data_IF_707187055675
#
_entry.id   IF_707187055675
#
_cell.length_a   1.000
_cell.length_b   1.000
_cell.length_c   1.000
_cell.angle_alpha   90.00
_cell.angle_beta   90.00
_cell.angle_gamma   90.00
#
_symmetry.space_group_name_H-M   'P 1'
#
loop_
_entity.id
_entity.type
_entity.pdbx_description
1 polymer ?
#
# COMPACT_ATOMS: atom_id res chain seq x y z
N UNK A 1 18.83 14.94 6.05
CA UNK A 1 18.39 13.90 5.79
C UNK A 1 18.39 13.79 7.39
N UNK A 2 17.40 12.90 7.51
CA UNK A 2 17.15 11.89 9.03
C UNK A 2 17.64 10.34 8.87
N UNK A 3 17.01 9.90 7.94
CA UNK A 3 17.80 8.45 7.48
C UNK A 3 18.36 7.52 6.27
N UNK A 4 18.40 6.81 5.94
CA UNK A 4 18.64 6.16 5.03
C UNK A 4 17.74 4.96 4.47
N UNK A 5 16.55 5.24 3.89
CA UNK A 5 15.78 3.73 3.38
C UNK A 5 16.47 2.62 2.72
N UNK A 6 17.40 1.82 2.93
CA UNK A 6 17.87 0.76 2.19
C UNK A 6 16.23 -0.24 1.51
N UNK A 7 16.45 0.09 0.06
CA UNK A 7 15.49 -1.03 -1.19
C UNK A 7 16.03 -1.98 -2.05
N UNK A 8 15.82 -3.38 -1.79
CA UNK A 8 16.56 -4.57 -2.87
C UNK A 8 17.10 -4.01 -3.87
N UNK A 9 16.45 -2.63 -4.44
CA UNK A 9 17.00 -2.67 -5.69
C UNK A 9 16.57 -3.73 -7.16
N UNK A 10 16.57 -2.87 -8.30
CA UNK A 10 16.26 -4.36 -9.29
C UNK A 10 17.21 -4.82 -10.12
N UNK A 11 18.30 -3.72 -9.53
CA UNK A 11 19.37 -3.99 -10.24
C UNK A 11 20.52 -4.80 -9.40
N UNK A 12 20.25 -5.61 -7.90
CA UNK A 12 20.98 -6.26 -7.29
C UNK A 12 21.63 -5.43 -6.01
N UNK A 13 21.98 -4.00 -6.27
CA UNK A 13 22.45 -3.17 -5.32
C UNK A 13 21.80 -2.41 -4.89
N UNK A 14 21.61 -2.38 -3.27
CA UNK A 14 20.42 -1.58 -2.47
C UNK A 14 20.94 -0.36 -2.67
N UNK A 15 19.67 0.35 -2.85
CA UNK A 15 19.47 1.86 -3.18
C UNK A 15 18.96 2.30 -1.31
N UNK A 16 20.18 3.06 -0.97
CA UNK A 16 19.59 4.08 -0.04
C UNK A 16 18.87 4.94 -0.11
N UNK A 17 17.49 5.30 -0.14
CA UNK A 17 16.61 6.27 -0.08
C UNK A 17 16.82 7.76 0.77
N UNK A 18 17.27 8.42 0.85
CA UNK A 18 17.52 9.39 1.68
C UNK A 18 16.07 10.46 1.67
N UNK A 19 15.63 9.70 3.44
CA UNK A 19 14.90 10.44 4.28
C UNK A 19 14.93 11.66 4.81
N UNK A 20 13.97 12.99 4.63
CA UNK A 20 14.52 14.19 5.29
C UNK A 20 13.63 14.13 6.85
N UNK A 21 13.46 14.72 7.23
CA UNK A 21 12.68 15.02 8.36
C UNK A 21 11.20 15.33 7.78
N UNK A 22 11.58 16.65 7.01
CA UNK A 22 10.10 17.26 6.17
C UNK A 22 9.13 15.94 5.61
N UNK A 23 9.93 14.89 4.90
CA UNK A 23 9.44 13.82 4.45
C UNK A 23 8.94 13.06 5.38
N UNK A 24 9.25 12.90 6.61
CA UNK A 24 8.64 12.30 7.30
C UNK A 24 7.53 12.63 8.17
N UNK A 25 7.11 13.79 8.49
CA UNK A 25 6.68 15.09 8.93
C UNK A 25 5.44 14.78 8.11
N UNK A 26 5.56 15.30 6.90
CA UNK A 26 4.59 15.04 5.79
C UNK A 26 3.62 14.11 5.60
N UNK A 27 4.74 12.47 5.32
CA UNK A 27 4.06 11.33 4.99
C UNK A 27 3.50 11.25 6.59
N UNK A 28 3.52 11.36 7.69
CA UNK A 28 2.79 10.97 8.84
C UNK A 28 1.58 11.80 8.78
N UNK A 29 1.42 12.91 8.19
CA UNK A 29 0.42 13.97 8.61
C UNK A 29 -0.61 13.03 7.27
N UNK A 30 -0.09 12.62 6.08
CA UNK A 30 -0.75 12.31 4.78
C UNK A 30 -0.85 11.23 5.37
N UNK A 31 -0.54 10.12 6.10
CA UNK A 31 -1.24 8.74 6.73
C UNK A 31 -2.27 9.00 8.06
N UNK A 32 -1.76 9.95 8.80
CA UNK A 32 -2.84 10.64 10.15
C UNK A 32 -4.52 10.86 9.05
N UNK A 33 -4.21 11.67 7.98
CA UNK A 33 -5.33 12.10 6.82
C UNK A 33 -6.29 11.03 6.78
N UNK A 34 -5.32 9.96 6.00
CA UNK A 34 -5.66 8.92 4.99
C UNK A 34 -6.31 7.59 6.45
N UNK A 35 -6.05 7.58 7.52
CA UNK A 35 -6.56 6.65 8.16
C UNK A 35 -7.33 7.00 9.29
N UNK A 36 -7.50 8.25 9.17
CA UNK A 36 -7.99 9.18 10.14
C UNK A 36 -7.80 8.80 11.44
N UNK A 37 -6.54 8.75 11.80
CA UNK A 37 -5.77 8.84 13.20
C UNK A 37 -6.26 10.00 13.95
N UNK A 38 -6.53 9.28 15.41
CA UNK A 38 -6.50 10.22 16.40
C UNK A 38 -5.57 9.59 17.58
N UNK A 39 -5.74 10.03 18.97
CA UNK A 39 -5.37 9.60 20.13
C UNK A 39 -6.10 8.09 20.84
N UNK A 40 -6.78 7.87 19.96
CA UNK A 40 -7.97 6.75 20.64
C UNK A 40 -7.84 5.53 19.95
N UNK A 41 -6.66 5.96 18.74
CA UNK A 41 -6.18 5.04 18.08
C UNK A 41 -5.36 3.65 18.15
N UNK A 42 -5.55 2.71 18.12
CA UNK A 42 -4.76 1.96 18.11
C UNK A 42 -4.10 1.02 17.44
N UNK A 43 -3.10 0.66 17.19
CA UNK A 43 -2.09 -0.33 15.88
C UNK A 43 -1.29 -1.23 16.57
N UNK A 44 -1.31 -2.19 15.77
CA UNK A 44 -0.75 -3.47 15.78
C UNK A 44 0.19 -3.52 14.79
N UNK A 45 1.43 -4.22 15.07
CA UNK A 45 2.44 -4.11 13.82
C UNK A 45 3.26 -5.31 14.00
N UNK A 46 3.47 -6.39 13.53
CA UNK A 46 4.18 -7.49 13.16
C UNK A 46 5.54 -6.81 12.19
N UNK A 47 5.24 -5.91 11.37
CA UNK A 47 6.74 -5.97 10.28
C UNK A 47 7.63 -5.31 10.48
N UNK A 48 8.97 -6.02 9.76
CA UNK A 48 9.97 -5.68 10.33
C UNK A 48 10.65 -4.01 10.32
N UNK A 49 11.20 -3.59 11.88
CA UNK A 49 11.32 -2.00 11.38
C UNK A 49 12.33 -1.79 10.57
N UNK A 50 12.94 -2.53 9.51
CA UNK A 50 13.66 -2.16 8.64
C UNK A 50 13.21 -1.70 7.72
N UNK A 51 12.16 -2.38 7.27
CA UNK A 51 11.25 -1.75 6.02
C UNK A 51 10.07 -1.05 6.66
N UNK A 52 9.99 -0.35 5.59
CA UNK A 52 9.50 1.28 5.44
C UNK A 52 8.18 1.40 6.32
N UNK A 53 7.10 0.49 5.56
CA UNK A 53 5.76 0.47 6.89
C UNK A 53 6.25 -0.28 8.19
N UNK A 54 7.23 -0.85 8.53
CA UNK A 54 7.43 -1.24 9.93
C UNK A 54 8.15 -0.20 10.43
N UNK A 55 9.11 0.23 10.17
CA UNK A 55 9.35 1.83 10.43
C UNK A 55 8.40 3.18 10.81
N UNK A 56 7.99 3.49 9.44
CA UNK A 56 7.27 4.60 9.34
C UNK A 56 5.69 4.58 9.99
N UNK A 57 5.37 3.48 9.69
CA UNK A 57 3.61 3.15 9.72
C UNK A 57 3.58 2.65 11.07
N UNK A 58 4.83 1.78 11.39
CA UNK A 58 4.70 0.28 12.55
C UNK A 58 5.73 1.34 13.72
N UNK A 59 6.39 2.34 14.13
CA UNK A 59 6.43 3.13 14.95
C UNK A 59 6.72 4.35 15.05
N UNK A 60 6.83 5.39 13.79
CA UNK A 60 6.92 6.58 13.77
C UNK A 60 5.73 7.34 13.97
N UNK A 61 4.71 6.63 13.43
CA UNK A 61 3.02 6.73 13.47
C UNK A 61 2.59 7.00 14.35
N UNK A 62 2.49 6.20 15.82
CA UNK A 62 2.09 6.24 16.71
C UNK A 62 2.51 7.29 17.45
N UNK A 63 3.92 7.67 17.50
CA UNK A 63 4.61 8.66 18.08
C UNK A 63 4.36 9.95 17.22
N UNK A 64 3.59 10.30 16.51
CA UNK A 64 3.71 11.32 15.38
C UNK A 64 2.39 12.16 15.95
N UNK A 65 1.30 11.22 16.01
CA UNK A 65 -0.54 11.10 16.47
C UNK A 65 -0.53 11.00 18.36
N UNK A 66 0.41 10.39 18.96
CA UNK A 66 0.13 10.47 20.16
C UNK A 66 -0.83 9.42 20.67
N UNK A 67 -0.87 7.86 20.20
CA UNK A 67 -1.85 6.63 20.07
C UNK A 67 -0.59 6.02 20.34
N UNK A 68 -1.46 4.62 20.87
CA UNK A 68 -1.12 3.37 21.45
C UNK A 68 -0.70 2.28 20.28
N UNK A 69 1.14 2.37 19.88
CA UNK A 69 1.69 1.56 18.72
C UNK A 69 1.97 0.12 19.75
N UNK A 70 1.60 -1.14 19.37
CA UNK A 70 1.47 -1.96 19.95
C UNK A 70 3.10 -3.03 19.02
N UNK A 71 4.05 -3.49 18.99
CA UNK A 71 5.01 -4.25 18.15
C UNK A 71 5.47 -5.62 18.66
N UNK A 72 5.01 -6.50 17.50
CA UNK A 72 5.40 -7.83 18.02
C UNK A 72 6.64 -8.22 16.80
N UNK A 73 7.25 -9.38 16.90
CA UNK A 73 8.57 -10.30 16.39
C UNK A 73 7.88 -10.39 15.38
N UNK A 74 8.85 -10.24 13.70
CA UNK A 74 7.95 -10.47 12.54
C UNK A 74 8.10 -12.42 12.73
N UNK A 75 9.26 -12.68 12.90
CA UNK A 75 9.57 -13.71 13.61
C UNK A 75 8.31 -14.70 14.38
N UNK A 76 8.21 -13.93 15.48
CA UNK A 76 6.44 -14.97 16.29
C UNK A 76 5.53 -14.66 15.39
N UNK A 77 5.29 -13.33 14.96
CA UNK A 77 3.84 -13.85 13.62
C UNK A 77 4.13 -14.85 12.85
N UNK A 78 5.56 -15.29 12.18
CA UNK A 78 5.65 -16.35 10.96
C UNK A 78 5.28 -17.18 11.60
N UNK A 79 6.06 -17.51 12.72
CA UNK A 79 5.27 -19.05 13.57
C UNK A 79 4.36 -19.48 14.00
N UNK A 80 3.75 -18.25 14.61
CA UNK A 80 2.21 -18.59 14.72
C UNK A 80 1.10 -17.24 14.26
N UNK A 81 0.29 -17.40 13.41
CA UNK A 81 0.00 -15.61 12.79
C UNK A 81 -1.29 -15.49 13.84
N UNK A 82 -1.93 -16.85 14.36
CA UNK A 82 -2.79 -16.22 15.13
C UNK A 82 -2.58 -14.98 16.64
N UNK A 83 -0.96 -15.10 16.39
CA UNK A 83 -0.77 -14.30 17.57
C UNK A 83 -0.78 -12.99 17.05
N UNK A 84 -0.94 -12.50 15.61
CA UNK A 84 -1.82 -10.84 15.16
C UNK A 84 -2.77 -10.69 15.40
N UNK A 85 -3.74 -11.70 15.09
CA UNK A 85 -4.67 -11.42 15.48
C UNK A 85 -5.36 -11.67 17.01
N UNK A 86 -4.51 -12.42 18.04
CA UNK A 86 -5.07 -12.02 19.32
C UNK A 86 -4.45 -10.86 19.78
N UNK A 87 -3.53 -10.34 19.29
CA UNK A 87 -2.95 -8.87 19.92
C UNK A 87 -3.96 -7.76 19.21
N UNK A 88 -5.00 -8.08 17.72
CA UNK A 88 -5.79 -7.04 17.17
C UNK A 88 -6.75 -7.27 18.44
N UNK A 89 -7.52 -8.77 18.91
CA UNK A 89 -8.26 -8.44 19.59
C UNK A 89 -8.36 -8.01 20.69
N UNK A 90 -6.99 -8.51 21.60
CA UNK A 90 -6.76 -8.30 22.89
C UNK A 90 -6.32 -6.74 23.51
N UNK A 91 -5.71 -6.05 22.26
CA UNK A 91 -5.73 -4.69 22.66
C UNK A 91 -6.65 -3.71 21.53
N UNK A 92 -7.55 -4.18 21.20
CA UNK A 92 -8.41 -3.50 20.19
C UNK A 92 -8.00 -2.72 19.16
N UNK A 93 -7.13 -3.37 18.69
CA UNK A 93 -6.23 -2.49 17.52
C UNK A 93 -7.14 -2.35 16.08
N UNK A 94 -7.50 -1.11 16.32
CA UNK A 94 -8.20 -0.32 15.26
C UNK A 94 -7.39 -0.21 13.99
N UNK A 95 -6.28 -0.30 14.02
CA UNK A 95 -5.47 -0.13 12.52
C UNK A 95 -4.25 -1.44 12.43
N UNK A 96 -4.07 -2.05 11.36
CA UNK A 96 -3.06 -2.88 11.45
C UNK A 96 -3.01 -3.80 10.15
N UNK A 97 -2.13 -4.01 9.95
CA UNK A 97 -2.17 -5.08 8.52
C UNK A 97 -0.84 -5.08 7.67
N UNK A 98 -0.31 -5.37 6.89
CA UNK A 98 0.48 -5.73 6.04
C UNK A 98 0.21 -6.64 4.60
N UNK A 99 1.24 -7.16 4.21
CA UNK A 99 1.06 -7.96 2.72
C UNK A 99 -0.02 -8.81 2.39
N UNK A 100 0.07 -9.26 1.17
CA UNK A 100 -0.76 -10.62 1.20
C UNK A 100 -0.80 -11.83 1.93
N UNK A 101 0.50 -12.32 1.82
CA UNK A 101 1.35 -12.95 2.75
C UNK A 101 1.04 -13.00 3.89
N UNK A 102 1.15 -12.05 4.84
CA UNK A 102 0.29 -12.15 5.98
C UNK A 102 -1.02 -12.69 6.09
N UNK A 103 -1.98 -12.01 5.14
CA UNK A 103 -3.83 -12.37 5.70
C UNK A 103 -3.56 -13.56 5.15
N UNK A 104 -2.51 -14.34 3.99
CA UNK A 104 -2.90 -15.81 3.65
C UNK A 104 -1.97 -16.59 4.79
N UNK A 105 -1.19 -16.10 5.33
CA UNK A 105 -1.32 -17.34 6.30
C UNK A 105 -1.48 -17.63 7.41
N UNK A 106 -2.20 -16.25 8.07
CA UNK A 106 -3.76 -16.28 8.85
C UNK A 106 -4.73 -17.28 8.16
N UNK A 107 -5.55 -16.98 7.22
CA UNK A 107 -6.40 -18.05 6.26
C UNK A 107 -5.63 -19.28 6.37
N UNK A 108 -4.65 -19.62 6.30
CA UNK A 108 -3.95 -20.92 6.11
C UNK A 108 -3.70 -21.60 7.35
N UNK A 109 -2.79 -21.17 8.15
CA UNK A 109 -2.65 -21.89 9.77
C UNK A 109 -3.43 -21.94 10.78
N UNK A 110 -4.42 -20.16 10.98
CA UNK A 110 -5.22 -20.37 12.11
C UNK A 110 -6.26 -21.07 12.43
N UNK A 111 -6.76 -21.87 12.87
CA UNK A 111 -7.72 -23.02 13.16
C UNK A 111 -9.44 -22.64 13.81
N UNK A 112 -10.39 -23.42 13.46
CA UNK A 112 -11.83 -22.75 13.88
C UNK A 112 -11.69 -22.66 15.48
N UNK A 113 -11.36 -23.55 16.37
CA UNK A 113 -11.39 -23.24 17.41
C UNK A 113 -10.49 -22.23 18.14
N UNK A 114 -9.43 -21.22 17.34
CA UNK A 114 -8.82 -20.53 17.62
C UNK A 114 -9.25 -19.32 17.52
N UNK A 115 -10.82 -19.66 16.23
CA UNK A 115 -11.07 -17.89 15.60
C UNK A 115 -12.43 -17.97 16.78
N UNK A 116 -12.93 -19.00 17.35
CA UNK A 116 -13.87 -18.89 18.31
C UNK A 116 -13.36 -17.65 19.87
N UNK A 117 -12.32 -17.27 19.75
CA UNK A 117 -11.80 -16.78 21.07
C UNK A 117 -11.39 -15.47 20.62
N UNK A 118 -11.46 -15.18 19.11
CA UNK A 118 -11.03 -13.80 18.77
C UNK A 118 -12.37 -12.68 18.56
N UNK A 119 -12.37 -11.41 18.82
CA UNK A 119 -13.03 -10.11 18.38
C UNK A 119 -12.53 -9.32 17.61
N UNK A 120 -12.53 -9.40 16.33
CA UNK A 120 -12.07 -8.66 15.42
C UNK A 120 -13.08 -7.42 14.39
N UNK A 121 -13.93 -7.06 15.21
CA UNK A 121 -14.88 -5.67 15.25
C UNK A 121 -14.34 -4.47 15.61
N UNK A 122 -13.12 -4.30 16.48
CA UNK A 122 -12.67 -3.32 16.80
C UNK A 122 -12.04 -2.53 15.83
N UNK A 123 -11.13 -3.44 14.30
CA UNK A 123 -10.93 -3.37 13.05
C UNK A 123 -11.52 -1.72 12.40
N UNK A 124 -10.83 -0.76 12.01
CA UNK A 124 -11.24 0.08 11.37
C UNK A 124 -10.36 0.66 9.79
N UNK A 125 -9.39 -0.11 10.00
CA UNK A 125 -8.37 -0.18 9.24
C UNK A 125 -6.94 -1.28 8.57
N UNK A 126 -8.14 -2.50 8.20
CA UNK A 126 -6.99 -3.66 7.64
C UNK A 126 -6.01 -3.32 6.44
N UNK A 127 -4.97 -2.46 6.53
CA UNK A 127 -4.33 -2.14 5.67
C UNK A 127 -3.80 -3.36 4.56
N UNK A 128 -3.59 -3.21 3.46
CA UNK A 128 -2.77 -4.30 2.48
C UNK A 128 -2.39 -3.30 1.14
N UNK A 129 -0.92 -3.49 1.01
CA UNK A 129 0.07 -3.02 0.05
C UNK A 129 0.96 -3.48 0.41
N UNK A 130 2.40 -2.72 -0.05
CA UNK A 130 3.17 -3.23 -0.48
C UNK A 130 3.83 -4.21 -1.90
N UNK A 131 2.72 -4.51 -2.28
CA UNK A 131 2.61 -5.70 -3.51
C UNK A 131 1.89 -5.55 -4.16
N UNK A 132 1.39 -6.01 -5.23
CA UNK A 132 0.18 -6.18 -6.05
C UNK A 132 -0.68 -6.77 -4.92
N UNK A 133 -2.46 -6.43 -4.46
CA UNK A 133 -3.34 -6.81 -3.52
C UNK A 133 -4.12 -8.04 -4.72
N UNK A 134 -4.05 -9.11 -3.91
CA UNK A 134 -4.92 -10.34 -4.57
C UNK A 134 -6.38 -10.28 -4.02
N UNK A 135 -7.50 -9.73 -4.73
CA UNK A 135 -9.12 -10.38 -4.22
C UNK A 135 -9.11 -11.33 -3.88
N UNK A 136 -8.62 -12.35 -4.15
CA UNK A 136 -8.78 -13.94 -3.41
C UNK A 136 -7.99 -13.86 -2.36
N UNK A 137 -7.33 -12.77 -2.04
CA UNK A 137 -6.28 -13.34 -0.66
C UNK A 137 -7.53 -12.71 0.31
N UNK A 138 -8.24 -11.16 -0.62
CA UNK A 138 -9.69 -10.67 0.62
C UNK A 138 -10.73 -11.28 1.05
N UNK A 139 -10.92 -12.12 -0.21
CA UNK A 139 -12.20 -13.10 -0.17
C UNK A 139 -11.75 -13.52 0.48
N UNK A 140 -10.80 -14.86 0.66
CA UNK A 140 -10.49 -16.10 1.93
C UNK A 140 -10.16 -15.25 3.05
N UNK A 141 -9.68 -14.16 3.42
CA UNK A 141 -10.15 -13.58 4.71
C UNK A 141 -11.18 -13.39 5.23
N UNK A 142 -11.81 -12.45 4.68
CA UNK A 142 -13.42 -12.50 4.71
C UNK A 142 -14.05 -13.33 5.23
N UNK A 143 -14.17 -14.28 4.60
CA UNK A 143 -15.11 -15.76 4.32
C UNK A 143 -14.34 -16.47 5.97
N UNK A 144 -13.46 -16.44 6.00
CA UNK A 144 -12.78 -17.19 7.16
C UNK A 144 -12.84 -16.54 8.62
N UNK A 145 -12.96 -15.46 8.80
CA UNK A 145 -12.74 -14.32 9.85
C UNK A 145 -14.01 -13.62 10.30
N UNK A 146 -14.83 -13.28 9.55
CA UNK A 146 -16.17 -12.60 9.72
C UNK A 146 -17.14 -13.68 10.64
N UNK A 147 -17.12 -14.86 11.19
CA UNK A 147 -17.76 -15.61 12.09
C UNK A 147 -16.68 -14.48 13.91
N UNK A 148 -15.95 -14.05 13.44
CA UNK A 148 -15.11 -13.19 14.85
C UNK A 148 -15.38 -11.57 14.30
N UNK A 149 -16.40 -11.52 13.42
CA UNK A 149 -16.37 -9.81 13.61
C UNK A 149 -15.66 -9.02 12.54
N UNK A 150 -14.54 -9.57 11.44
CA UNK A 150 -14.43 -9.26 10.41
C UNK A 150 -15.47 -8.59 9.26
N UNK A 151 -15.11 -7.35 9.27
CA UNK A 151 -15.73 -6.96 7.75
C UNK A 151 -15.13 -6.63 6.20
N UNK A 152 -15.98 -7.07 5.40
CA UNK A 152 -15.15 -6.23 3.88
C UNK A 152 -14.49 -5.24 3.73
N UNK A 153 -15.52 -4.02 3.96
CA UNK A 153 -15.04 -2.55 4.78
C UNK A 153 -14.01 -2.18 5.34
N UNK A 154 -13.50 -3.11 6.42
CA UNK A 154 -12.48 -3.06 6.84
C UNK A 154 -11.12 -3.19 6.09
N UNK A 155 -10.99 -3.84 5.18
CA UNK A 155 -9.96 -3.67 4.29
C UNK A 155 -9.14 -2.38 3.43
N UNK A 156 -8.26 -1.90 3.91
CA UNK A 156 -7.97 -0.84 2.87
C UNK A 156 -7.00 -1.25 2.20
N UNK A 157 -6.85 -1.70 0.81
CA UNK A 157 -5.91 -1.21 -0.10
C UNK A 157 -5.23 0.04 -0.24
N UNK A 158 -3.81 -0.21 0.18
CA UNK A 158 -3.13 1.12 -0.30
C UNK A 158 -1.74 0.76 -1.18
N UNK A 159 -1.13 2.05 -1.72
CA UNK A 159 0.20 1.93 -1.89
C UNK A 159 1.32 2.45 -2.20
N UNK A 160 2.40 2.40 -1.77
CA UNK A 160 3.40 3.40 -1.07
C UNK A 160 4.71 2.32 -1.65
N UNK A 161 5.98 3.64 -1.32
CA UNK A 161 7.64 3.00 -1.71
C UNK A 161 8.42 3.69 -0.79
N UNK A 162 9.73 3.34 -0.70
CA UNK A 162 10.36 4.28 0.54
C UNK A 162 10.76 5.73 -0.25
N UNK A 163 10.98 5.50 -1.68
CA UNK A 163 11.20 6.84 -2.47
C UNK A 163 10.37 7.82 -2.69
N UNK A 164 8.89 7.11 -2.03
CA UNK A 164 7.93 8.58 -1.35
C UNK A 164 8.03 8.32 0.10
N UNK A 165 9.03 8.22 0.89
CA UNK A 165 9.11 7.62 2.22
C UNK A 165 8.06 6.65 2.51
N UNK A 166 7.01 6.70 2.54
CA UNK A 166 5.84 6.00 2.42
C UNK A 166 4.74 5.37 1.85
N UNK A 167 3.77 6.19 2.13
CA UNK A 167 2.47 5.99 1.48
C UNK A 167 2.81 6.82 0.02
N UNK A 168 1.74 6.51 -0.48
CA UNK A 168 1.38 7.54 -2.02
C UNK A 168 0.04 7.34 -2.16
N UNK A 169 -1.03 6.30 -2.06
CA UNK A 169 -2.20 6.38 -2.11
C UNK A 169 -3.02 5.47 -0.94
N UNK A 170 -4.28 5.70 -0.73
CA UNK A 170 -4.87 4.83 -0.10
C UNK A 170 -6.22 4.89 -0.04
N UNK A 171 -7.20 3.65 -0.06
CA UNK A 171 -8.93 3.98 -0.23
C UNK A 171 -9.50 5.11 0.85
N UNK A 172 -10.55 5.05 0.77
CA UNK A 172 -11.66 5.82 2.14
C UNK A 172 -11.70 4.83 3.20
N UNK A 173 -12.08 5.32 4.55
CA UNK A 173 -12.27 4.12 5.72
C UNK A 173 -13.48 3.99 5.40
N UNK A 174 -14.48 2.75 6.04
CA UNK A 174 -15.81 2.14 5.84
C UNK A 174 -15.74 2.02 4.57
N UNK A 175 -15.55 2.06 3.19
CA UNK A 175 -15.74 1.98 1.57
C UNK A 175 -15.34 0.89 1.34
N UNK A 176 -15.68 -0.02 0.95
CA UNK A 176 -15.94 -1.32 0.10
C UNK A 176 -14.25 -1.35 -0.84
N UNK A 177 -13.01 -2.26 -0.66
CA UNK A 177 -12.11 -1.91 -1.85
C UNK A 177 -12.85 -2.12 -3.51
N UNK A 178 -12.41 -0.92 -4.26
CA UNK A 178 -12.95 -1.02 -5.57
C UNK A 178 -12.17 -2.10 -6.04
N UNK A 179 -12.80 -2.92 -6.62
CA UNK A 179 -12.37 -3.81 -7.41
C UNK A 179 -12.68 -4.24 -9.35
N UNK A 180 -11.91 -4.37 -10.13
CA UNK A 180 -12.07 -4.35 -11.28
C UNK A 180 -12.02 -6.44 -11.61
N UNK A 181 -12.78 -6.27 -12.24
CA UNK A 181 -12.74 -7.78 -13.47
C UNK A 181 -12.76 -7.50 -14.69
N UNK A 182 -11.58 -7.99 -15.52
CA UNK A 182 -10.62 -7.41 -16.87
C UNK A 182 -11.07 -8.72 -17.46
N UNK A 183 -10.66 -8.79 -18.83
CA UNK A 183 -10.70 -9.50 -19.88
C UNK A 183 -8.55 -9.71 -19.54
N UNK A 184 -8.44 -11.13 -19.06
CA UNK A 184 -7.20 -11.55 -18.90
C UNK A 184 -5.97 -11.60 -19.95
N UNK A 185 -7.13 -11.60 -21.65
CA UNK A 185 -6.40 -11.48 -22.72
C UNK A 185 -6.34 -10.22 -23.17
N UNK A 186 -7.66 -9.49 -23.05
CA UNK A 186 -7.67 -8.07 -23.47
C UNK A 186 -6.47 -7.52 -22.15
N UNK A 187 -6.30 -7.61 -21.16
CA UNK A 187 -5.09 -6.95 -20.41
C UNK A 187 -3.25 -7.73 -20.88
N UNK A 188 -3.68 -8.17 -21.21
CA UNK A 188 -2.27 -8.86 -22.05
C UNK A 188 -1.89 -8.04 -23.40
N UNK A 189 -2.51 -7.40 -23.77
CA UNK A 189 -2.52 -6.68 -24.99
C UNK A 189 -2.75 -5.17 -24.77
N UNK A 190 -2.56 -4.81 -23.25
CA UNK A 190 -2.68 -3.09 -22.81
C UNK A 190 -4.23 -2.73 -22.95
N UNK A 191 -5.13 -3.59 -23.32
CA UNK A 191 -6.60 -3.07 -23.15
C UNK A 191 -7.50 -3.77 -22.27
N UNK A 192 -8.07 -2.45 -21.70
CA UNK A 192 -8.58 -2.36 -20.56
C UNK A 192 -10.32 -2.79 -21.00
N UNK A 193 -10.81 -3.87 -20.45
CA UNK A 193 -12.03 -4.36 -21.27
C UNK A 193 -12.57 -5.38 -20.45
N UNK A 194 -13.67 -5.05 -19.76
CA UNK A 194 -14.62 -5.95 -18.49
C UNK A 194 -14.64 -7.49 -18.99
N UNK A 195 -14.50 -8.05 -17.98
CA UNK A 195 -15.02 -9.24 -18.24
C UNK A 195 -15.85 -9.85 -17.92
N UNK A 196 -16.56 -10.35 -18.90
CA UNK A 196 -18.32 -10.43 -19.30
C UNK A 196 -18.06 -11.83 -18.57
N UNK A 197 -19.11 -12.00 -17.69
CA UNK A 197 -19.27 -13.92 -17.48
C UNK A 197 -19.07 -14.92 -18.54
N UNK A 198 -19.10 -14.62 -19.77
CA UNK A 198 -18.59 -15.62 -21.00
C UNK A 198 -17.38 -15.55 -21.30
N UNK A 199 -16.21 -14.49 -20.75
CA UNK A 199 -15.16 -14.72 -20.89
C UNK A 199 -14.22 -16.08 -19.91
N UNK A 200 -13.19 -16.50 -20.50
CA UNK A 200 -13.13 -18.00 -20.18
C UNK A 200 -11.78 -17.88 -19.03
N UNK A 201 -10.86 -16.46 -18.70
CA UNK A 201 -10.30 -15.66 -17.73
C UNK A 201 -10.70 -14.51 -17.46
N UNK A 202 -10.46 -14.18 -16.08
CA UNK A 202 -11.07 -12.86 -15.57
C UNK A 202 -9.63 -12.62 -14.77
N UNK A 203 -9.10 -11.09 -15.19
CA UNK A 203 -7.76 -10.81 -14.39
C UNK A 203 -8.82 -10.37 -13.04
N UNK A 204 -8.93 -10.11 -12.29
CA UNK A 204 -9.20 -9.19 -10.69
C UNK A 204 -7.80 -8.19 -10.53
N UNK A 205 -8.40 -7.17 -10.46
CA UNK A 205 -7.47 -6.01 -10.06
C UNK A 205 -7.99 -4.68 -8.44
N UNK A 206 -7.55 -4.94 -7.83
CA UNK A 206 -7.90 -4.19 -6.54
C UNK A 206 -7.42 -2.90 -6.82
N UNK A 207 -8.01 -1.15 -6.55
CA UNK A 207 -8.08 -0.47 -6.05
C UNK A 207 -7.45 0.00 -5.33
N UNK A 208 -6.36 1.07 -5.07
CA UNK A 208 -5.27 1.41 -3.76
C UNK A 208 -5.49 2.56 -4.10
N UNK A 209 -6.98 3.13 -3.96
CA UNK A 209 -7.76 4.43 -3.53
C UNK A 209 -6.86 5.63 -4.09
N UNK A 210 -6.86 7.10 -3.31
CA UNK A 210 -6.55 8.39 -4.24
C UNK A 210 -5.50 8.66 -3.13
N UNK A 211 -4.92 9.92 -3.67
CA UNK A 211 -3.85 10.90 -3.25
C UNK A 211 -4.51 11.71 -2.32
N UNK A 212 -3.76 12.12 -1.21
CA UNK A 212 -4.24 13.01 -0.16
C UNK A 212 -3.08 13.56 -0.37
N UNK A 213 -3.47 15.03 0.67
CA UNK A 213 -2.69 16.23 0.92
C UNK A 213 -2.54 16.69 -0.55
N UNK A 214 -1.17 17.38 -0.88
CA UNK A 214 -0.58 17.47 -1.87
C UNK A 214 0.37 16.49 -3.05
N UNK A 215 0.18 15.48 -2.44
CA UNK A 215 0.54 14.38 -3.52
C UNK A 215 -0.53 14.16 -4.64
N UNK A 216 0.49 14.39 -6.04
CA UNK A 216 -0.11 14.45 -7.05
C UNK A 216 0.19 12.93 -7.73
N UNK A 217 -0.46 11.97 -8.49
CA UNK A 217 -0.12 11.06 -9.07
C UNK A 217 -0.59 11.09 -10.34
N UNK A 218 -0.12 10.89 -11.31
CA UNK A 218 -0.52 10.98 -12.91
C UNK A 218 -0.25 9.75 -13.43
N UNK A 219 -0.70 8.76 -14.40
CA UNK A 219 -0.46 8.13 -15.13
C UNK A 219 0.32 8.21 -16.46
N UNK A 220 1.44 8.12 -16.85
CA UNK A 220 1.87 8.60 -18.08
C UNK A 220 2.76 7.14 -18.96
N UNK A 221 2.08 7.62 -19.67
CA UNK A 221 3.08 7.02 -21.17
C UNK A 221 4.45 7.01 -20.81
N UNK A 222 5.42 5.88 -20.52
CA UNK A 222 6.66 5.99 -20.50
C UNK A 222 7.25 6.31 -21.40
N UNK A 223 7.03 5.96 -23.02
CA UNK A 223 7.36 6.83 -24.08
C UNK A 223 7.67 7.85 -24.71
N UNK A 224 5.94 8.28 -24.09
CA UNK A 224 5.62 9.62 -25.12
C UNK A 224 5.97 10.49 -24.18
N UNK A 225 6.21 10.08 -22.13
CA UNK A 225 5.90 10.97 -21.78
C UNK A 225 4.85 11.95 -21.45
N UNK A 226 3.96 11.39 -21.99
CA UNK A 226 2.43 12.54 -21.81
C UNK A 226 1.40 11.71 -20.90
N UNK A 227 0.59 12.66 -19.93
CA UNK A 227 -0.59 11.97 -19.54
C UNK A 227 -1.41 10.70 -20.19
N UNK A 228 -1.58 9.50 -19.51
CA UNK A 228 -2.85 8.63 -20.17
C UNK A 228 -4.26 9.20 -20.07
N UNK A 229 -4.99 9.01 -20.32
CA UNK A 229 -6.53 8.94 -20.27
C UNK A 229 -6.91 7.85 -19.62
N UNK A 230 -8.02 7.87 -18.59
CA UNK A 230 -8.89 7.21 -18.12
C UNK A 230 -8.87 5.60 -18.76
N UNK A 231 -8.34 4.49 -18.01
CA UNK A 231 -8.67 3.55 -18.08
C UNK A 231 -7.74 3.31 -19.28
N UNK A 232 -6.21 4.17 -19.73
CA UNK A 232 -5.16 3.56 -20.43
C UNK A 232 -4.01 3.42 -19.64
N UNK A 233 -3.43 2.23 -19.78
CA UNK A 233 -2.29 1.61 -18.57
C UNK A 233 -1.07 2.59 -19.05
N UNK A 234 -0.04 3.05 -18.25
CA UNK A 234 1.15 3.54 -18.17
C UNK A 234 1.78 3.88 -16.46
N UNK A 235 3.16 4.43 -16.95
CA UNK A 235 3.74 4.29 -15.34
C UNK A 235 3.34 5.26 -14.73
N UNK A 236 2.98 5.27 -13.17
CA UNK A 236 3.01 5.99 -12.50
C UNK A 236 4.12 6.92 -11.92
N UNK A 237 3.85 7.70 -12.02
CA UNK A 237 4.55 8.75 -11.74
C UNK A 237 3.73 9.68 -10.20
N UNK A 238 4.77 10.16 -9.61
CA UNK A 238 4.37 10.83 -8.21
C UNK A 238 5.00 12.10 -7.95
N UNK A 239 4.65 13.42 -7.36
CA UNK A 239 4.72 14.43 -7.02
C UNK A 239 4.30 15.02 -5.52
N UNK A 240 5.15 15.84 -4.81
CA UNK A 240 4.39 16.43 -3.41
C UNK A 240 5.59 15.52 -2.21
N UNK A 241 5.36 16.28 -1.62
CA UNK A 241 6.09 17.04 0.10
C UNK A 241 7.02 15.73 0.62
N UNK A 242 5.99 13.99 -0.10
CA UNK A 242 6.70 13.31 0.60
C UNK A 242 7.61 12.68 0.12
N UNK A 243 7.96 13.04 -1.28
CA UNK A 243 9.02 12.52 -2.22
C UNK A 243 10.39 12.71 -1.39
N UNK A 244 11.14 11.53 -1.99
CA UNK A 244 12.85 11.46 -0.92
C UNK A 244 13.46 12.37 -1.68
N UNK A 245 14.80 12.69 -1.16
CA UNK A 245 15.85 13.40 -1.82
C UNK A 245 16.39 12.70 -3.01
N UNK A 246 16.56 11.78 -3.53
CA UNK A 246 16.55 10.59 -4.06
C UNK A 246 17.72 9.83 -3.14
N UNK A 247 18.26 8.99 -4.04
CA UNK A 247 19.56 7.97 -3.73
C UNK A 247 20.84 8.44 -3.04
N UNK A 248 21.19 7.72 -2.22
CA UNK A 248 22.61 8.57 -1.48
C UNK A 248 23.88 7.86 -2.62
N UNK A 249 24.38 8.61 -2.80
CA UNK A 249 25.70 9.26 -3.51
C UNK A 249 25.17 8.43 -5.01
N UNK A 250 23.78 8.58 -5.55
CA UNK A 250 23.68 8.62 -7.18
C UNK A 250 22.97 9.65 -8.00
N UNK A 251 24.22 10.61 -7.89
CA UNK A 251 23.80 12.01 -8.83
C UNK A 251 23.03 11.81 -10.02
N UNK A 252 23.08 10.91 -11.11
CA UNK A 252 22.99 10.32 -12.47
C UNK A 252 21.62 10.27 -12.28
N UNK A 253 21.66 8.35 -11.11
CA UNK A 253 20.06 8.29 -10.69
C UNK A 253 19.15 9.15 -10.55
N UNK A 254 19.52 10.00 -10.24
CA UNK A 254 18.72 10.79 -8.91
C UNK A 254 18.04 11.52 -9.99
N UNK A 255 18.43 12.28 -11.25
CA UNK A 255 17.79 13.30 -11.77
C UNK A 255 16.93 12.45 -12.72
N UNK A 256 17.07 10.92 -13.23
CA UNK A 256 16.43 10.41 -14.23
C UNK A 256 15.28 10.08 -13.51
N UNK A 257 15.10 9.66 -11.93
CA UNK A 257 14.23 9.18 -11.43
C UNK A 257 13.64 9.73 -10.90
N UNK A 258 14.02 11.00 -9.69
CA UNK A 258 13.26 12.25 -9.22
C UNK A 258 13.23 13.78 -9.67
N UNK A 259 13.45 13.68 -11.01
CA UNK A 259 13.70 14.81 -11.90
C UNK A 259 12.48 15.14 -12.88
N UNK A 260 11.66 14.13 -13.44
CA UNK A 260 10.81 14.27 -14.21
C UNK A 260 10.02 15.47 -14.56
N UNK A 261 9.55 15.77 -15.68
CA UNK A 261 8.53 17.05 -15.97
C UNK A 261 7.60 16.27 -16.98
N UNK A 262 6.09 16.94 -16.78
CA UNK A 262 5.14 16.54 -17.53
C UNK A 262 5.05 18.18 -18.09
N UNK A 263 5.16 18.48 -19.19
CA UNK A 263 4.89 19.61 -20.02
C UNK A 263 3.38 20.41 -19.63
N UNK A 264 2.70 19.72 -19.17
CA UNK A 264 1.37 20.18 -19.00
C UNK A 264 1.03 20.72 -17.42
N UNK A 265 2.05 20.51 -16.43
CA UNK A 265 1.83 20.55 -15.01
C UNK A 265 3.58 20.89 -14.27
N UNK A 266 3.16 21.26 -13.17
CA UNK A 266 4.01 22.26 -12.77
C UNK A 266 5.41 21.59 -11.67
N UNK A 267 6.25 21.69 -11.39
CA UNK A 267 7.24 20.59 -10.76
C UNK A 267 7.73 19.34 -11.31
N UNK A 268 8.41 18.71 -10.03
CA UNK A 268 8.67 17.18 -10.57
C UNK A 268 8.57 15.92 -10.65
N UNK A 269 8.47 15.32 -11.12
CA UNK A 269 7.56 14.08 -10.75
C UNK A 269 9.05 12.99 -10.69
N UNK A 270 8.46 11.86 -9.79
CA UNK A 270 9.19 10.65 -9.27
C UNK A 270 8.29 9.39 -10.21
N UNK A 271 9.35 8.83 -11.20
CA UNK A 271 9.06 8.14 -12.15
C UNK A 271 9.86 6.69 -11.28
N UNK A 272 7.70 5.73 -10.62
CA UNK A 272 7.92 4.82 -9.62
C UNK A 272 8.44 3.62 -10.72
N UNK A 273 8.39 3.56 -11.96
CA UNK A 273 8.65 2.38 -12.22
C UNK A 273 7.09 1.40 -12.65
N UNK A 274 6.41 1.73 -11.60
CA UNK A 274 5.44 0.70 -11.79
C UNK A 274 3.85 1.35 -12.61
N UNK A 275 3.32 -0.18 -13.41
CA UNK A 275 2.54 0.23 -14.23
C UNK A 275 0.88 0.34 -13.54
N UNK A 276 0.54 1.39 -13.52
CA UNK A 276 -1.17 1.03 -13.39
C UNK A 276 -1.97 2.15 -14.51
N UNK A 277 -2.88 2.04 -14.55
CA UNK A 277 -4.53 3.25 -14.46
C UNK A 277 -4.99 3.68 -13.99
N UNK A 278 -5.77 5.08 -14.07
CA UNK A 278 -6.58 5.37 -13.23
C UNK A 278 -7.85 5.10 -13.76
N UNK A 279 -8.85 4.92 -12.66
CA UNK A 279 -10.53 5.14 -13.17
C UNK A 279 -11.46 5.46 -12.05
N UNK A 280 -12.14 5.73 -12.67
CA UNK A 280 -13.04 6.95 -11.87
C UNK A 280 -12.82 7.01 -10.37
N UNK A 281 -12.31 8.15 -9.86
CA UNK A 281 -11.51 8.12 -8.28
C UNK A 281 -10.97 6.85 -7.21
N UNK A 282 -10.11 6.61 -8.27
CA UNK A 282 -9.41 5.63 -7.84
C UNK A 282 -7.83 5.13 -8.75
N UNK A 283 -6.84 4.67 -7.92
CA UNK A 283 -5.64 4.45 -8.45
C UNK A 283 -6.11 2.73 -8.85
N UNK A 284 -5.59 1.72 -9.48
CA UNK A 284 -5.47 0.52 -10.14
C UNK A 284 -3.77 0.00 -10.18
N UNK A 285 -3.16 -0.82 -9.71
CA UNK A 285 -1.80 -0.99 -9.89
C UNK A 285 -2.46 -2.57 -10.72
N UNK A 286 -1.33 -2.03 -11.85
CA UNK A 286 -1.54 -3.95 -12.55
C UNK A 286 -0.99 -4.78 -12.12
N UNK A 287 0.52 -4.72 -11.82
CA UNK A 287 1.91 -5.79 -11.64
C UNK A 287 2.79 -4.85 -11.51
N UNK A 288 3.58 -4.92 -10.28
CA UNK A 288 5.01 -4.13 -10.10
C UNK A 288 5.94 -4.52 -11.12
N UNK A 289 5.68 -4.78 -12.28
CA UNK A 289 6.63 -5.13 -13.04
C UNK A 289 7.38 -3.76 -13.35
N UNK A 290 8.58 -3.14 -12.77
CA UNK A 290 9.26 -2.01 -12.68
C UNK A 290 9.72 -2.31 -13.65
N UNK A 291 9.40 -1.12 -15.04
CA UNK A 291 10.07 -0.86 -16.89
C UNK A 291 11.67 -1.40 -16.19
#
# INVERSE_FOLDING_TARGET
>A
MLFLQYTSGSTGNPKGVIVSHENILHNSAYIQTAFQLTEESVSVTWLPSFHDMGLIDGIIQPLYTGFLGVIMSPQAFLQKPIRWLEAISYYRATHSGGPNLGYDLCVEKVTNEQIKNLDLSCWLSAYNGSEPIQYKTLERFINKFQSCGFKSHYFYPCYGMAESTLMVSGGELEKEPICLNLDAEQLAKNIICEGNGNSTKVKELVGCGHSWLDTDIQIVNPETETICEDNQIGEVWVSGSSIAQGYWQQSEVNTAVFSNKIDSLNGCYLRTGDLGLSVIRSYLLLDVLRI
#
